data_IF_668927263930
#
_entry.id   IF_668927263930
#
_cell.length_a   1.000
_cell.length_b   1.000
_cell.length_c   1.000
_cell.angle_alpha   90.00
_cell.angle_beta   90.00
_cell.angle_gamma   90.00
#
_symmetry.space_group_name_H-M   'P 1'
#
loop_
_entity.id
_entity.type
_entity.pdbx_description
1 polymer ?
#
# COMPACT_ATOMS: atom_id res chain seq x y z
N UNK A 1 14.34 6.13 21.15
CA UNK A 1 13.75 5.47 20.56
C UNK A 1 12.42 6.20 20.65
N UNK A 2 11.84 5.57 19.18
CA UNK A 2 10.44 6.11 18.88
C UNK A 2 8.92 6.05 19.55
N UNK A 3 8.52 7.19 19.74
CA UNK A 3 7.09 7.54 20.99
C UNK A 3 6.49 6.55 20.43
N UNK A 4 5.50 5.50 21.41
CA UNK A 4 4.54 4.64 21.11
C UNK A 4 3.83 5.30 19.77
N UNK A 5 2.94 6.26 20.33
CA UNK A 5 2.26 7.17 19.37
C UNK A 5 2.51 6.90 17.66
N UNK A 6 3.76 7.62 17.69
CA UNK A 6 4.09 7.03 16.18
C UNK A 6 4.32 5.83 15.80
N UNK A 7 4.78 4.90 16.40
CA UNK A 7 4.46 3.02 16.29
C UNK A 7 3.25 2.95 15.37
N UNK A 8 2.25 3.47 16.58
CA UNK A 8 0.60 2.82 16.33
C UNK A 8 0.27 3.50 15.04
N UNK A 9 0.47 4.78 14.77
CA UNK A 9 0.65 5.64 13.34
C UNK A 9 1.39 5.04 12.54
N UNK A 10 2.36 4.89 12.71
CA UNK A 10 3.29 3.93 11.23
C UNK A 10 3.00 2.81 10.71
N UNK A 11 2.10 2.10 12.41
CA UNK A 11 1.44 0.49 12.06
C UNK A 11 -0.02 0.82 11.16
N UNK A 12 -0.52 2.25 11.52
CA UNK A 12 -1.96 2.18 11.14
C UNK A 12 -1.77 2.55 9.63
N UNK A 13 -0.37 3.13 9.23
CA UNK A 13 -0.69 3.36 7.58
C UNK A 13 0.11 2.42 6.95
N UNK A 14 0.75 1.39 7.64
CA UNK A 14 1.52 -0.09 7.17
C UNK A 14 -0.33 -1.14 6.95
N UNK A 15 -0.60 -0.78 7.91
CA UNK A 15 -2.46 -1.56 7.77
C UNK A 15 -2.66 -1.00 6.29
N UNK A 16 -3.22 0.14 6.01
CA UNK A 16 -3.67 0.82 5.05
C UNK A 16 -3.25 0.49 3.79
N UNK A 17 -1.95 0.95 3.85
CA UNK A 17 -1.31 0.79 2.71
C UNK A 17 -1.37 -1.15 2.01
N UNK A 18 -1.06 -2.18 2.59
CA UNK A 18 -1.25 -3.29 2.56
C UNK A 18 -2.70 -3.78 2.44
N UNK A 19 -3.64 -3.67 3.03
CA UNK A 19 -5.12 -3.68 2.49
C UNK A 19 -5.16 -3.42 1.25
N UNK A 20 -4.90 -1.85 1.08
CA UNK A 20 -5.15 -1.54 -0.18
C UNK A 20 -4.49 -2.72 -1.27
N UNK A 21 -2.90 -2.70 -1.15
CA UNK A 21 -2.17 -2.83 -2.16
C UNK A 21 -2.56 -4.68 -2.49
N UNK A 22 -3.18 -5.34 -1.53
CA UNK A 22 -4.05 -6.88 -1.43
C UNK A 22 -4.98 -6.48 -1.96
N UNK A 23 -5.90 -5.89 -2.38
CA UNK A 23 -7.21 -5.32 -2.84
C UNK A 23 -7.75 -6.34 -4.07
N UNK A 24 -8.61 -7.34 -4.21
CA UNK A 24 -8.96 -7.78 -5.03
C UNK A 24 -10.18 -7.38 -5.25
N UNK A 25 -10.20 -6.93 -6.83
CA UNK A 25 -11.62 -6.81 -7.21
C UNK A 25 -12.44 -7.19 -8.73
N UNK A 26 -13.26 -7.27 -9.54
CA UNK A 26 -14.41 -7.06 -10.74
C UNK A 26 -13.69 -6.18 -11.29
N UNK A 27 -13.16 -6.41 -12.79
CA UNK A 27 -12.80 -5.58 -13.51
C UNK A 27 -14.29 -4.43 -13.64
N UNK A 28 -13.71 -3.28 -14.25
CA UNK A 28 -14.78 -2.47 -14.06
C UNK A 28 -14.90 -1.43 -12.88
N UNK A 29 -14.27 -2.04 -11.66
CA UNK A 29 -14.17 -1.23 -10.57
C UNK A 29 -13.26 0.07 -11.16
N UNK A 30 -13.40 1.25 -9.82
CA UNK A 30 -12.27 2.28 -10.24
C UNK A 30 -11.96 2.45 -8.80
N UNK A 31 -10.93 3.63 -8.52
CA UNK A 31 -10.07 3.96 -7.46
C UNK A 31 -10.81 4.52 -6.46
N UNK A 32 -12.01 5.24 -7.44
CA UNK A 32 -12.96 5.37 -6.30
C UNK A 32 -14.08 4.56 -4.64
N UNK A 33 -14.03 3.61 -5.61
CA UNK A 33 -14.39 2.26 -4.77
C UNK A 33 -13.31 1.77 -3.69
N UNK A 34 -12.38 1.45 -4.43
CA UNK A 34 -11.51 0.68 -3.52
C UNK A 34 -10.30 1.99 -2.73
N UNK A 35 -10.60 3.02 -2.80
CA UNK A 35 -9.93 3.61 -1.67
C UNK A 35 -10.14 3.87 -0.50
N UNK A 36 -11.50 3.35 0.11
CA UNK A 36 -12.02 2.66 1.06
C UNK A 36 -11.12 1.57 2.08
N UNK A 37 -10.71 0.59 1.10
CA UNK A 37 -9.87 -0.50 1.39
C UNK A 37 -8.34 0.11 2.13
N UNK A 38 -7.91 1.10 1.93
CA UNK A 38 -6.97 2.23 2.81
C UNK A 38 -7.35 3.43 3.87
N UNK A 39 -8.66 3.64 3.62
CA UNK A 39 -8.97 4.53 4.60
C UNK A 39 -9.81 3.70 5.80
N UNK A 40 -10.31 2.63 5.48
CA UNK A 40 -10.74 2.23 6.72
C UNK A 40 -10.54 1.70 7.95
N UNK A 41 -9.08 1.32 8.11
CA UNK A 41 -8.30 1.66 8.98
C UNK A 41 -8.39 2.63 10.04
N UNK A 42 -8.05 3.92 8.69
CA UNK A 42 -7.88 5.41 9.61
C UNK A 42 -9.54 6.05 10.34
N UNK A 43 -10.53 5.54 9.68
CA UNK A 43 -11.91 5.67 9.74
C UNK A 43 -12.63 4.81 11.19
N UNK A 44 -12.44 3.81 11.25
CA UNK A 44 -12.70 2.90 12.55
C UNK A 44 -11.67 3.39 13.81
N UNK A 45 -10.68 4.23 13.50
CA UNK A 45 -10.34 4.56 14.75
C UNK A 45 -10.48 6.73 15.15
N UNK A 46 -11.55 7.33 13.91
CA UNK A 46 -11.85 8.37 14.20
C UNK A 46 -10.88 9.34 13.55
N UNK A 47 -9.73 8.71 12.32
CA UNK A 47 -8.70 9.14 12.04
C UNK A 47 -9.01 9.42 10.55
N UNK A 48 -8.28 10.27 10.01
CA UNK A 48 -8.01 10.62 8.20
C UNK A 48 -7.11 11.09 7.93
N UNK A 49 -6.82 11.19 6.27
CA UNK A 49 -6.06 12.23 5.54
C UNK A 49 -6.16 12.33 4.44
N UNK A 50 -5.96 14.26 4.33
CA UNK A 50 -6.94 14.71 3.59
C UNK A 50 -6.51 15.51 1.87
N UNK A 51 -5.71 14.08 1.59
CA UNK A 51 -5.38 13.70 0.54
C UNK A 51 -5.86 12.79 -0.44
N UNK A 52 -5.52 12.06 -1.56
CA UNK A 52 -5.98 10.94 -2.39
C UNK A 52 -4.81 10.30 -1.72
N UNK A 53 -5.34 8.53 -2.01
CA UNK A 53 -4.49 7.64 -1.34
C UNK A 53 -3.79 7.42 -2.62
N UNK A 54 -4.05 7.53 -3.87
CA UNK A 54 -3.37 7.23 -4.97
C UNK A 54 -3.56 7.79 -6.13
N UNK A 55 -2.66 7.89 -7.22
CA UNK A 55 -2.61 8.49 -8.90
C UNK A 55 -2.24 7.78 -9.82
N UNK A 56 -2.60 7.67 -10.86
CA UNK A 56 -1.33 7.01 -11.70
C UNK A 56 -0.14 8.11 -12.32
N UNK A 57 0.60 7.01 -12.47
CA UNK A 57 2.15 7.37 -12.88
C UNK A 57 2.82 7.38 -14.39
N UNK A 58 2.58 8.97 -15.12
CA UNK A 58 3.23 8.76 -15.99
C UNK A 58 4.41 8.94 -16.53
N UNK A 59 4.71 8.39 -18.12
CA UNK A 59 6.24 8.44 -18.71
C UNK A 59 6.43 9.37 -18.39
N UNK A 60 8.17 9.48 -17.64
CA UNK A 60 9.32 10.56 -18.62
C UNK A 60 8.46 11.72 -17.29
N UNK A 61 8.99 11.40 -16.16
CA UNK A 61 8.88 12.81 -15.15
C UNK A 61 7.26 12.87 -15.38
N UNK A 62 6.76 12.45 -15.37
CA UNK A 62 4.90 13.07 -15.20
C UNK A 62 4.43 12.17 -14.09
N UNK A 63 4.73 12.23 -12.75
CA UNK A 63 4.83 11.62 -11.55
C UNK A 63 2.72 11.26 -11.49
N UNK A 64 2.41 12.29 -11.42
CA UNK A 64 1.09 12.37 -10.98
C UNK A 64 0.38 12.49 -12.85
N UNK A 65 -0.32 11.62 -12.98
CA UNK A 65 -1.00 11.46 -14.33
C UNK A 65 -2.18 10.93 -14.31
N UNK A 66 -3.07 11.29 -14.63
CA UNK A 66 -4.23 10.53 -15.09
C UNK A 66 -4.81 9.25 -15.79
N UNK A 67 -6.01 9.07 -16.12
CA UNK A 67 -7.07 8.62 -15.51
C UNK A 67 -7.41 8.22 -14.24
N UNK A 68 -6.54 7.29 -13.89
CA UNK A 68 -7.10 6.49 -12.51
C UNK A 68 -6.32 7.19 -11.33
N UNK A 69 -7.00 7.39 -9.92
CA UNK A 69 -6.26 7.17 -8.77
C UNK A 69 -7.29 6.80 -8.11
N UNK A 70 -6.63 6.83 -6.66
CA UNK A 70 -7.69 6.40 -5.22
C UNK A 70 -7.89 7.66 -4.75
N UNK A 71 -9.16 7.80 -4.56
CA UNK A 71 -10.10 9.04 -3.80
C UNK A 71 -11.36 8.62 -2.91
N UNK A 72 -11.44 8.60 -2.21
CA UNK A 72 -13.45 8.65 -1.29
C UNK A 72 -13.77 9.37 -2.02
N UNK A 73 -13.14 10.74 -2.78
CA UNK A 73 -14.21 11.92 -3.61
C UNK A 73 -14.65 11.82 -4.45
N UNK A 74 -15.35 11.90 -5.60
CA UNK A 74 -15.64 12.14 -6.77
C UNK A 74 -13.91 13.06 -7.29
N UNK A 75 -13.58 12.95 -7.99
CA UNK A 75 -12.40 13.79 -8.86
C UNK A 75 -12.32 13.89 -10.23
N UNK A 76 -13.00 14.59 -11.39
CA UNK A 76 -13.07 14.67 -12.29
C UNK A 76 -11.41 14.46 -13.18
N UNK A 77 -11.20 13.55 -13.83
CA UNK A 77 -10.33 12.84 -14.66
C UNK A 77 -9.22 12.27 -14.04
N UNK A 78 -10.15 11.65 -12.71
CA UNK A 78 -9.33 10.43 -12.00
C UNK A 78 -10.25 9.10 -11.59
N UNK A 79 -11.17 9.08 -12.66
CA UNK A 79 -12.67 8.44 -12.48
C UNK A 79 -13.21 7.33 -12.97
N UNK A 80 -11.45 6.72 -14.20
CA UNK A 80 -11.86 5.60 -14.80
C UNK A 80 -11.23 3.97 -14.21
N UNK A 81 -11.57 3.28 -14.93
CA UNK A 81 -11.95 2.19 -14.30
C UNK A 81 -10.35 1.55 -14.50
N UNK A 82 -10.34 0.82 -13.39
CA UNK A 82 -8.76 0.12 -13.45
C UNK A 82 -8.66 -1.19 -14.54
N UNK A 83 -7.32 -0.96 -15.83
CA UNK A 83 -7.46 -1.94 -16.48
C UNK A 83 -5.78 -2.62 -16.18
N UNK A 84 -5.92 -3.77 -16.76
CA UNK A 84 -4.50 -4.62 -16.76
C UNK A 84 -3.08 -3.25 -17.04
N UNK A 85 -2.29 -3.49 -16.75
CA UNK A 85 -0.70 -2.92 -16.92
C UNK A 85 -0.99 -1.48 -16.50
N UNK A 86 -2.03 -0.59 -15.42
CA UNK A 86 -2.10 0.44 -15.07
C UNK A 86 -1.22 0.57 -13.70
N UNK A 87 0.15 1.73 -13.41
CA UNK A 87 0.45 1.68 -12.56
C UNK A 87 -0.13 2.57 -11.86
N UNK A 88 -0.16 2.49 -10.77
CA UNK A 88 -0.84 3.67 -9.60
C UNK A 88 -0.10 3.17 -8.06
N UNK A 89 -0.04 4.79 -7.63
CA UNK A 89 0.52 4.73 -6.31
C UNK A 89 -0.77 4.59 -4.94
N UNK A 90 0.20 4.21 -4.27
CA UNK A 90 -0.63 3.66 -3.07
C UNK A 90 0.09 4.32 -1.88
N UNK A 91 -0.38 5.35 -1.52
CA UNK A 91 0.48 6.12 -0.38
C UNK A 91 -0.29 6.58 0.90
N UNK A 92 -1.15 5.78 1.67
CA UNK A 92 -1.82 6.40 2.90
C UNK A 92 -0.91 7.46 3.73
N UNK A 93 -1.40 7.95 4.46
CA UNK A 93 -0.66 8.72 5.71
C UNK A 93 -1.28 9.30 6.55
N UNK A 94 -0.21 9.67 7.31
CA UNK A 94 -1.00 10.40 8.57
C UNK A 94 -0.49 12.00 9.42
N UNK A 95 -1.06 12.86 9.30
CA UNK A 95 -0.28 14.28 9.67
C UNK A 95 -0.70 14.78 10.64
N UNK A 96 -0.21 14.96 12.17
CA UNK A 96 -1.08 15.78 13.19
C UNK A 96 0.20 16.61 13.23
N UNK A 97 0.06 18.11 13.72
CA UNK A 97 0.48 19.46 13.32
C UNK A 97 1.32 19.64 14.57
N UNK A 98 2.34 20.07 14.18
CA UNK A 98 3.27 20.27 15.81
C UNK A 98 3.53 19.02 16.00
N UNK A 99 3.96 17.96 15.41
CA UNK A 99 4.31 16.47 15.77
C UNK A 99 5.00 15.37 15.09
N UNK A 100 4.36 14.84 13.72
CA UNK A 100 4.87 14.28 12.77
C UNK A 100 3.99 14.35 11.91
N UNK A 101 4.41 13.43 10.67
CA UNK A 101 4.14 12.46 9.14
C UNK A 101 4.78 11.70 9.11
N UNK A 102 3.50 10.88 8.31
CA UNK A 102 3.74 9.00 8.09
C UNK A 102 3.00 9.04 7.15
N UNK A 103 4.10 8.72 6.03
CA UNK A 103 3.63 8.31 4.72
C UNK A 103 4.48 6.81 4.54
N UNK A 104 3.81 6.16 3.97
CA UNK A 104 4.23 4.92 3.07
C UNK A 104 3.72 4.71 2.03
N UNK A 105 4.32 4.31 1.21
CA UNK A 105 3.82 4.75 -0.14
C UNK A 105 4.75 3.25 -1.09
N UNK A 106 3.68 2.61 -2.11
CA UNK A 106 4.16 1.60 -3.17
C UNK A 106 3.40 2.21 -4.19
N UNK A 107 4.18 1.80 -5.31
CA UNK A 107 3.70 1.25 -6.60
C UNK A 107 2.73 -0.16 -6.75
N UNK A 108 1.73 -0.04 -7.55
CA UNK A 108 1.09 -1.06 -7.87
C UNK A 108 0.88 -1.17 -9.32
N UNK A 109 0.82 -2.18 -9.90
CA UNK A 109 0.45 -2.49 -10.90
C UNK A 109 -0.33 -3.56 -11.22
N UNK A 110 -1.84 -3.49 -12.02
CA UNK A 110 -3.23 -3.86 -11.84
C UNK A 110 -2.83 -4.99 -12.86
N UNK A 111 -3.23 -6.12 -12.09
CA UNK A 111 -3.00 -7.39 -13.15
C UNK A 111 -4.52 -8.20 -13.11
N UNK A 112 -4.47 -9.14 -13.91
CA UNK A 112 -5.92 -9.79 -14.09
C UNK A 112 -5.40 -11.02 -13.33
N UNK A 113 -6.69 -11.46 -12.38
CA UNK A 113 -6.78 -12.59 -11.55
C UNK A 113 -7.62 -13.68 -12.29
N UNK A 114 -8.73 -14.60 -11.48
CA UNK A 114 -9.29 -15.56 -12.10
C UNK A 114 -10.59 -15.03 -12.49
N UNK A 115 -10.72 -15.32 -13.42
CA UNK A 115 -12.08 -15.66 -14.40
C UNK A 115 -12.89 -16.28 -14.07
N UNK A 116 -14.48 -16.36 -13.99
CA UNK A 116 -14.99 -17.03 -13.50
C UNK A 116 -16.68 -17.05 -13.65
N UNK A 117 -17.84 -17.25 -13.58
CA UNK A 117 -19.23 -16.87 -13.61
C UNK A 117 -19.47 -15.67 -13.12
N UNK A 118 -18.93 -15.08 -12.32
CA UNK A 118 -18.96 -13.43 -11.57
C UNK A 118 -18.39 -12.47 -12.38
N UNK A 119 -17.10 -13.03 -13.47
CA UNK A 119 -16.89 -12.35 -14.30
C UNK A 119 -15.07 -12.38 -14.22
N UNK A 120 -14.49 -11.26 -14.40
CA UNK A 120 -13.03 -11.41 -14.56
C UNK A 120 -12.29 -10.09 -13.18
N UNK A 121 -11.47 -11.14 -12.39
CA UNK A 121 -11.35 -10.79 -11.03
C UNK A 121 -9.67 -9.78 -11.29
N UNK A 122 -9.51 -9.11 -10.73
CA UNK A 122 -8.30 -8.13 -10.87
C UNK A 122 -7.56 -8.09 -9.39
N UNK A 123 -6.59 -7.64 -9.60
CA UNK A 123 -5.60 -7.42 -7.67
C UNK A 123 -4.20 -6.63 -8.49
N UNK A 124 -3.76 -6.00 -7.15
CA UNK A 124 -2.53 -5.54 -7.39
C UNK A 124 -1.13 -6.59 -7.14
N UNK A 125 0.14 -5.98 -7.66
CA UNK A 125 1.24 -6.45 -7.21
C UNK A 125 1.82 -5.18 -6.87
N UNK A 126 2.25 -5.32 -5.90
CA UNK A 126 3.59 -3.93 -5.44
C UNK A 126 4.97 -4.56 -6.48
N UNK A 127 5.12 -3.17 -6.86
CA UNK A 127 6.49 -2.99 -7.58
C UNK A 127 7.66 -2.46 -6.69
N UNK A 128 7.07 -1.61 -6.12
CA UNK A 128 8.41 -1.37 -5.33
C UNK A 128 8.15 -2.56 -4.17
N UNK A 129 9.46 -2.46 -3.98
CA UNK A 129 10.57 -3.46 -3.22
C UNK A 129 11.19 -2.77 -2.08
N UNK A 130 10.52 -2.09 -1.16
CA UNK A 130 11.37 -1.46 0.09
C UNK A 130 10.71 -2.44 1.66
N UNK A 131 12.02 -3.02 2.23
CA UNK A 131 10.85 -2.77 3.71
C UNK A 131 10.13 -2.37 4.60
N UNK A 132 9.21 -2.35 4.91
CA UNK A 132 8.33 -1.09 5.98
C UNK A 132 9.66 -1.34 7.41
N UNK A 133 9.74 -0.28 7.81
CA UNK A 133 10.39 -0.28 9.41
C UNK A 133 9.73 -1.08 10.50
N UNK A 134 10.30 -2.55 10.58
CA UNK A 134 9.79 -2.85 11.75
C UNK A 134 9.95 -2.48 13.09
N UNK A 135 11.28 -1.55 13.36
CA UNK A 135 11.60 -0.93 14.53
C UNK A 135 10.34 -0.05 14.90
N UNK A 136 9.53 0.61 14.08
CA UNK A 136 8.45 1.68 13.55
C UNK A 136 7.01 0.58 13.53
N UNK A 137 7.01 -0.78 13.79
CA UNK A 137 6.10 -1.09 13.61
C UNK A 137 5.33 -1.97 15.66
N UNK A 138 4.26 -1.98 15.59
CA UNK A 138 3.32 -2.31 16.90
C UNK A 138 2.67 -3.17 16.24
N UNK A 139 2.87 -4.49 16.69
CA UNK A 139 2.11 -5.75 16.05
C UNK A 139 0.79 -6.11 16.92
N UNK A 140 0.78 -5.23 18.21
CA UNK A 140 -0.37 -5.15 19.15
C UNK A 140 -1.63 -4.94 18.59
N UNK A 141 -1.46 -3.80 17.48
CA UNK A 141 -3.07 -3.41 16.83
C UNK A 141 -2.93 -3.49 15.56
N UNK A 142 -2.00 -4.66 15.12
CA UNK A 142 -2.53 -5.54 13.86
C UNK A 142 -2.92 -6.87 14.16
N UNK A 143 -4.43 -7.45 13.65
CA UNK A 143 -4.75 -8.79 13.73
C UNK A 143 -4.24 -9.78 12.22
N UNK A 144 -4.10 -11.00 12.75
CA UNK A 144 -3.73 -11.80 12.22
C UNK A 144 -3.00 -11.81 10.37
N UNK A 145 -4.22 -11.56 9.87
CA UNK A 145 -4.46 -11.13 8.35
C UNK A 145 -3.23 -10.15 8.14
N UNK A 146 -3.52 -9.11 8.63
CA UNK A 146 -2.52 -7.68 8.52
C UNK A 146 -1.23 -8.23 8.74
N UNK A 147 -0.97 -8.85 10.15
CA UNK A 147 0.20 -9.64 10.11
C UNK A 147 0.92 -10.31 8.59
N UNK A 148 0.19 -11.59 8.37
CA UNK A 148 0.66 -12.39 7.14
C UNK A 148 0.91 -11.65 6.36
N UNK A 149 -0.63 -10.24 5.79
CA UNK A 149 -0.15 -9.41 4.57
C UNK A 149 1.18 -8.88 4.77
N UNK A 150 2.18 -8.30 5.56
CA UNK A 150 3.02 -7.65 5.93
C UNK A 150 3.95 -8.91 5.73
N UNK A 151 3.96 -9.79 6.32
CA UNK A 151 5.51 -10.78 6.49
C UNK A 151 5.08 -11.45 4.51
N UNK A 152 4.07 -11.81 4.43
CA UNK A 152 4.24 -11.87 2.62
C UNK A 152 5.04 -10.84 2.13
N UNK A 153 4.76 -9.61 2.03
CA UNK A 153 5.35 -8.34 1.06
C UNK A 153 6.52 -8.60 1.58
N UNK A 154 7.64 -9.11 2.67
CA UNK A 154 8.64 -8.88 3.12
C UNK A 154 9.55 -10.05 2.99
N UNK A 155 8.67 -11.21 2.32
CA UNK A 155 8.90 -12.81 1.96
C UNK A 155 9.50 -11.82 0.37
N UNK A 156 7.99 -11.24 -0.29
CA UNK A 156 9.14 -10.99 -1.96
C UNK A 156 9.65 -10.11 -2.06
N UNK A 157 10.00 -9.29 -0.77
CA UNK A 157 11.28 -7.54 -1.05
C UNK A 157 12.29 -8.96 -0.85
N UNK A 158 12.23 -9.87 0.07
CA UNK A 158 13.59 -10.61 -0.15
C UNK A 158 14.37 -11.36 -0.61
N UNK A 159 13.37 -12.23 -1.29
CA UNK A 159 12.60 -12.84 -2.52
C UNK A 159 13.92 -11.93 -3.86
N UNK A 160 13.16 -11.30 -3.98
CA UNK A 160 13.28 -10.40 -5.33
C UNK A 160 14.86 -9.71 -5.06
N UNK A 161 14.92 -9.14 -4.06
CA UNK A 161 15.97 -7.84 -3.65
C UNK A 161 17.41 -8.89 -3.18
N UNK A 162 17.65 -10.01 -2.62
CA UNK A 162 18.52 -10.39 -1.86
C UNK A 162 19.21 -10.66 -2.79
N UNK A 163 19.51 -11.46 -4.52
CA UNK A 163 20.15 -11.80 -5.14
C UNK A 163 21.18 -11.10 -5.95
N UNK A 164 20.64 -9.35 -5.63
CA UNK A 164 21.66 -8.47 -6.01
C UNK A 164 22.30 -7.75 -4.74
N UNK A 165 22.39 -8.65 -3.73
CA UNK A 165 22.78 -8.23 -2.38
C UNK A 165 24.21 -9.15 -2.28
N UNK A 166 24.82 -8.30 -1.81
CA UNK A 166 27.04 -8.65 -0.90
C UNK A 166 25.91 -9.56 0.51
N UNK A 167 26.47 -10.27 1.04
CA UNK A 167 26.44 -10.95 1.61
C UNK A 167 26.17 -10.21 3.33
N UNK A 168 26.78 -8.96 3.52
CA UNK A 168 26.54 -8.36 4.74
C UNK A 168 25.18 -7.36 4.70
N UNK A 169 24.88 -7.11 3.05
CA UNK A 169 23.47 -6.10 3.21
C UNK A 169 22.56 -7.41 2.96
N UNK A 170 22.96 -8.57 2.81
CA UNK A 170 21.57 -9.48 2.49
C UNK A 170 21.58 -9.79 4.09
N UNK A 171 22.22 -10.06 5.00
CA UNK A 171 22.21 -10.00 6.69
C UNK A 171 20.97 -8.97 7.17
N UNK A 172 21.08 -7.45 6.60
CA UNK A 172 20.75 -6.92 6.70
C UNK A 172 19.27 -6.88 6.46
N UNK A 173 18.90 -7.42 5.43
CA UNK A 173 17.53 -6.98 4.50
C UNK A 173 17.24 -8.36 5.38
N UNK A 174 17.65 -9.37 5.38
CA UNK A 174 16.56 -10.40 6.15
C UNK A 174 16.38 -10.08 7.64
N UNK A 175 16.94 -9.45 8.10
CA UNK A 175 16.83 -8.73 9.80
C UNK A 175 15.41 -7.83 9.56
N UNK A 176 15.48 -6.95 8.72
CA UNK A 176 14.84 -6.10 8.13
C UNK A 176 13.22 -6.91 7.54
N UNK A 177 13.22 -7.90 7.12
CA UNK A 177 12.06 -8.55 6.52
C UNK A 177 11.93 -9.84 7.52
N UNK A 178 12.23 -10.22 8.60
CA UNK A 178 11.63 -11.28 9.30
C UNK A 178 10.14 -10.79 9.50
N UNK A 179 9.88 -11.92 9.53
CA UNK A 179 7.97 -12.27 9.87
C UNK A 179 7.89 -11.86 11.10
N UNK A 180 6.70 -11.11 11.44
CA UNK A 180 6.66 -10.95 13.15
C UNK A 180 5.34 -11.41 13.84
#
# INVERSE_FOLDING_TARGET
EVPQIMKDHFTLVAISNLQLGNGKFLEGATGLILDILARKPFWDRDLNFNHGTGHGVGYLLNIHEGPAGFRWKYRKGETEVLQEGMVITDEPGIYIEGSHGIRLENELLTCKGTLNEYGQFMYFEAITLIPMDLDAINPDIMNAEDKERLNTYHATVYEKVSPYLNDEEKEWLKKYTRAI
#
